data_IF_664016510537
#
_entry.id   IF_664016510537
#
_cell.length_a   1.000
_cell.length_b   1.000
_cell.length_c   1.000
_cell.angle_alpha   90.00
_cell.angle_beta   90.00
_cell.angle_gamma   90.00
#
_symmetry.space_group_name_H-M   'P 1'
#
loop_
_entity.id
_entity.type
_entity.pdbx_description
1 polymer ?
#
# COMPACT_ATOMS: atom_id res chain seq x y z
N UNK A 1 -16.82 18.22 4.69
CA UNK A 1 -17.86 17.96 4.09
C UNK A 1 -18.17 17.95 2.88
N UNK A 2 -19.43 17.53 1.95
CA UNK A 2 -19.54 17.58 0.89
C UNK A 2 -21.02 18.41 0.50
N UNK A 3 -21.06 19.15 -0.53
CA UNK A 3 -22.16 20.29 -0.98
C UNK A 3 -23.43 19.62 -0.86
N UNK A 4 -23.83 20.13 -0.62
CA UNK A 4 -25.96 20.12 0.20
C UNK A 4 -26.29 20.23 -1.07
N UNK A 5 -25.98 20.78 -2.09
CA UNK A 5 -27.08 21.41 -3.55
C UNK A 5 -26.84 21.00 -4.92
N UNK A 6 -25.31 20.45 -4.94
CA UNK A 6 -24.66 19.82 -6.32
C UNK A 6 -23.70 18.69 -5.98
N UNK A 7 -24.14 17.85 -7.18
CA UNK A 7 -23.53 16.15 -7.07
C UNK A 7 -21.89 16.38 -7.65
N UNK A 8 -20.95 16.04 -7.29
CA UNK A 8 -19.61 15.79 -7.43
C UNK A 8 -19.55 14.68 -7.99
N UNK A 9 -19.07 14.74 -9.38
CA UNK A 9 -18.50 13.70 -10.38
C UNK A 9 -16.80 13.99 -10.59
N UNK A 10 -16.71 12.32 -10.94
CA UNK A 10 -15.02 12.53 -10.66
C UNK A 10 -14.80 10.95 -11.41
N UNK A 11 -13.95 10.86 -11.99
CA UNK A 11 -13.43 9.67 -12.85
C UNK A 11 -11.81 9.36 -12.19
N UNK A 12 -11.54 8.78 -11.69
CA UNK A 12 -10.33 8.36 -11.34
C UNK A 12 -9.46 6.58 -12.06
N UNK A 13 -8.77 7.06 -12.55
CA UNK A 13 -8.30 5.80 -13.14
C UNK A 13 -6.83 5.61 -12.15
N UNK A 14 -6.74 4.18 -11.54
CA UNK A 14 -5.58 3.78 -10.90
C UNK A 14 -4.73 2.50 -11.61
N UNK A 15 -3.29 2.89 -11.46
CA UNK A 15 -2.83 1.66 -12.35
C UNK A 15 -2.03 1.02 -11.30
N UNK A 16 -1.81 -0.25 -11.01
CA UNK A 16 -1.48 -0.95 -9.95
C UNK A 16 -0.63 -1.88 -10.82
N UNK A 17 0.81 -2.57 -10.10
CA UNK A 17 1.53 -3.33 -10.61
C UNK A 17 0.78 -4.55 -11.20
N UNK A 18 1.68 -5.60 -11.53
CA UNK A 18 0.51 -6.81 -11.76
C UNK A 18 0.44 -7.47 -10.81
N UNK A 19 -0.60 -8.04 -10.91
CA UNK A 19 -1.08 -9.35 -9.46
C UNK A 19 -0.46 -10.73 -9.17
N UNK A 20 0.37 -10.72 -10.00
CA UNK A 20 1.02 -11.83 -9.77
C UNK A 20 3.01 -11.25 -9.73
N UNK A 21 2.73 -10.40 -9.48
CA UNK A 21 3.97 -9.65 -9.40
C UNK A 21 4.21 -9.47 -8.15
N UNK A 22 5.45 -8.63 -7.46
CA UNK A 22 5.48 -8.39 -6.12
C UNK A 22 5.76 -6.78 -5.84
N UNK A 23 5.94 -6.75 -4.66
CA UNK A 23 5.94 -5.43 -3.94
C UNK A 23 6.42 -5.53 -2.83
N UNK A 24 7.37 -4.21 -2.80
CA UNK A 24 8.47 -4.11 -2.11
C UNK A 24 9.94 -2.84 -2.49
N UNK A 25 10.35 -2.71 -1.17
CA UNK A 25 11.36 -1.75 -1.76
C UNK A 25 12.28 -1.91 -2.93
N UNK A 26 12.23 -0.18 -3.85
CA UNK A 26 13.33 -0.76 -4.95
C UNK A 26 14.98 -1.32 -4.14
N UNK A 27 15.50 -2.74 -5.08
CA UNK A 27 16.64 -2.69 -4.61
C UNK A 27 17.61 -1.53 -5.17
N UNK A 28 17.91 -0.70 -5.84
CA UNK A 28 18.54 0.75 -5.77
C UNK A 28 18.57 1.24 -4.99
N UNK A 29 17.47 1.53 -4.22
CA UNK A 29 17.14 2.26 -2.90
C UNK A 29 17.58 1.81 -1.62
N UNK A 30 18.51 0.37 -1.60
CA UNK A 30 18.74 -0.24 -0.43
C UNK A 30 20.08 -0.50 -0.20
N UNK A 31 20.63 -0.09 0.87
CA UNK A 31 21.93 0.17 0.64
C UNK A 31 22.51 -0.17 2.81
N UNK A 32 23.73 -0.01 2.74
CA UNK A 32 24.54 0.24 4.18
C UNK A 32 23.71 1.41 5.20
N UNK A 33 23.05 2.76 4.56
CA UNK A 33 22.82 3.98 5.19
C UNK A 33 21.32 3.52 4.91
N UNK A 34 21.07 2.86 3.96
CA UNK A 34 18.99 3.18 3.72
C UNK A 34 18.91 1.56 3.78
N UNK A 35 19.02 0.71 4.81
CA UNK A 35 18.31 -0.04 4.54
C UNK A 35 16.76 -0.31 4.61
N UNK A 36 16.22 -1.31 4.12
CA UNK A 36 15.27 -2.23 3.45
C UNK A 36 14.04 -1.86 4.82
N UNK A 37 13.32 -0.84 5.13
CA UNK A 37 12.62 -0.59 5.97
C UNK A 37 11.18 -1.29 6.14
N UNK A 38 10.46 -2.00 4.54
CA UNK A 38 9.45 -2.81 4.64
C UNK A 38 9.79 -4.36 3.81
N UNK A 39 8.95 -5.30 4.45
CA UNK A 39 9.08 -6.31 3.98
C UNK A 39 8.11 -6.72 2.15
N UNK A 40 9.23 -7.03 1.51
CA UNK A 40 8.95 -7.85 -0.09
C UNK A 40 6.96 -8.57 0.33
N UNK A 41 6.62 -8.59 -0.87
CA UNK A 41 4.85 -9.83 -0.96
C UNK A 41 4.71 -9.66 -2.13
N UNK A 42 4.03 -10.85 -2.23
CA UNK A 42 3.26 -10.73 -3.76
C UNK A 42 2.12 -10.00 -3.68
N UNK A 43 1.44 -8.89 -4.85
CA UNK A 43 0.70 -7.84 -5.11
C UNK A 43 -0.40 -8.59 -4.11
N UNK A 44 -0.84 -10.06 -4.99
CA UNK A 44 -2.09 -10.43 -4.51
C UNK A 44 -2.24 -10.53 -2.60
N UNK A 45 -1.07 -10.83 -2.47
CA UNK A 45 -1.83 -11.29 -0.58
C UNK A 45 -1.43 -9.83 0.02
N UNK A 46 -0.90 -8.60 -0.61
CA UNK A 46 -0.76 -7.52 -0.34
C UNK A 46 -2.37 -7.01 -0.28
N UNK A 47 -2.99 -6.92 -1.33
CA UNK A 47 -4.33 -6.86 -1.89
C UNK A 47 -5.32 -7.22 -0.68
N UNK A 48 -4.91 -8.64 -0.64
CA UNK A 48 -6.05 -9.37 0.24
C UNK A 48 -5.96 -8.97 1.81
N UNK A 49 -4.84 -8.61 2.36
CA UNK A 49 -4.05 -8.47 3.41
C UNK A 49 -4.81 -6.61 3.93
N UNK A 50 -4.66 -5.63 2.72
CA UNK A 50 -4.97 -4.54 2.94
C UNK A 50 -6.25 -4.20 2.91
N UNK A 51 -7.33 -4.67 1.96
CA UNK A 51 -8.85 -4.97 2.00
C UNK A 51 -8.90 -5.73 2.58
N UNK A 52 -8.84 -6.86 3.14
CA UNK A 52 -9.32 -7.74 4.44
C UNK A 52 -9.18 -7.32 5.76
N UNK A 53 -8.55 -6.47 6.16
CA UNK A 53 -7.77 -5.99 7.52
C UNK A 53 -9.11 -5.08 8.03
N UNK A 54 -9.34 -5.19 9.98
CA UNK A 54 -9.82 -4.66 10.28
C UNK A 54 -8.97 -3.73 10.41
N UNK A 55 -10.19 -2.25 10.46
CA UNK A 55 -9.32 -1.14 10.77
C UNK A 55 -9.40 -0.43 12.03
N UNK A 56 -8.25 -0.78 13.11
CA UNK A 56 -7.82 -0.67 14.17
C UNK A 56 -6.63 0.55 14.25
N UNK A 57 -6.74 1.46 13.42
CA UNK A 57 -6.47 2.77 13.94
C UNK A 57 -4.51 2.84 13.12
N UNK A 58 -3.85 1.54 13.00
CA UNK A 58 -2.55 1.66 11.92
C UNK A 58 -3.07 1.38 10.18
N UNK A 59 -1.37 2.36 9.82
CA UNK A 59 -1.91 1.99 8.62
C UNK A 59 -1.41 0.50 8.14
N UNK A 60 -1.65 0.04 6.93
CA UNK A 60 -1.78 -1.61 6.48
C UNK A 60 -0.04 -1.42 6.55
N UNK A 61 0.52 -0.89 6.01
CA UNK A 61 1.88 -0.54 5.49
C UNK A 61 2.44 -0.79 6.64
N UNK A 62 2.46 -0.59 7.88
CA UNK A 62 3.29 -0.73 9.14
C UNK A 62 3.05 -1.99 9.49
N UNK A 63 2.39 -2.80 9.22
CA UNK A 63 2.32 -4.18 9.85
C UNK A 63 3.21 -4.67 8.39
N UNK A 64 3.90 -4.16 7.75
CA UNK A 64 5.02 -4.71 6.74
C UNK A 64 6.61 -4.47 7.53
N UNK A 65 6.31 -3.75 8.71
CA UNK A 65 7.61 -3.05 8.59
C UNK A 65 8.57 -4.13 9.55
N UNK A 66 9.89 -4.11 8.71
CA UNK A 66 11.16 -4.92 8.56
C UNK A 66 11.64 -4.92 10.90
N UNK A 67 11.47 -3.55 11.22
CA UNK A 67 12.07 -3.04 12.57
C UNK A 67 10.62 -3.03 13.51
N UNK A 68 10.99 -3.70 14.41
CA UNK A 68 9.76 -3.27 15.53
C UNK A 68 10.41 -2.76 16.99
#
# INVERSE_FOLDING_TARGET
MVNCSKERMSFATFLFPKYDGELGPASSLVDEKTQAQYKTTGVKDHLKGFFGRKLDGKSYVDSKRTNL
#
